data_IF_016326842687
#
_entry.id   IF_016326842687
#
_cell.length_a   1.000
_cell.length_b   1.000
_cell.length_c   1.000
_cell.angle_alpha   90.00
_cell.angle_beta   90.00
_cell.angle_gamma   90.00
#
_symmetry.space_group_name_H-M   'P 1'
#
loop_
_entity.id
_entity.type
_entity.pdbx_description
1 polymer ?
#
# COMPACT_ATOMS: atom_id res chain seq x y z
N UNK A 1 -21.19 -22.24 -0.78
CA UNK A 1 -20.80 -23.31 -1.21
C UNK A 1 -21.60 -23.21 -2.74
N UNK A 2 -22.62 -23.63 -2.71
CA UNK A 2 -23.30 -23.29 -4.31
C UNK A 2 -23.13 -22.73 -4.99
N UNK A 3 -23.73 -20.77 -4.31
CA UNK A 3 -23.82 -20.19 -4.89
C UNK A 3 -22.55 -18.99 -6.03
N UNK A 4 -20.99 -19.46 -4.77
CA UNK A 4 -19.99 -18.93 -5.37
C UNK A 4 -19.45 -19.80 -6.77
N UNK A 5 -19.49 -21.40 -6.48
CA UNK A 5 -19.06 -22.17 -8.02
C UNK A 5 -19.37 -21.98 -9.22
N UNK A 6 -21.09 -21.91 -9.11
CA UNK A 6 -22.09 -21.65 -10.22
C UNK A 6 -21.56 -20.15 -10.81
N UNK A 7 -21.75 -19.59 -10.47
CA UNK A 7 -21.14 -17.63 -10.89
C UNK A 7 -19.62 -17.95 -11.17
N UNK A 8 -18.71 -18.87 -10.79
CA UNK A 8 -17.12 -18.57 -11.13
C UNK A 8 -17.12 -19.57 -12.33
N UNK A 9 -17.98 -20.20 -12.64
CA UNK A 9 -18.34 -21.18 -13.52
C UNK A 9 -19.24 -20.48 -14.86
N UNK A 10 -19.90 -19.99 -14.51
CA UNK A 10 -19.98 -19.10 -16.04
C UNK A 10 -19.12 -17.78 -16.28
N UNK A 11 -18.70 -17.25 -15.42
CA UNK A 11 -17.65 -16.22 -15.66
C UNK A 11 -16.64 -16.94 -16.75
N UNK A 12 -15.91 -18.02 -16.16
CA UNK A 12 -15.12 -18.38 -17.03
C UNK A 12 -15.65 -18.96 -18.46
N UNK A 13 -16.23 -19.58 -18.15
CA UNK A 13 -17.10 -20.05 -19.38
C UNK A 13 -17.12 -18.66 -20.53
N UNK A 14 -17.99 -17.91 -20.14
CA UNK A 14 -18.43 -16.63 -20.92
C UNK A 14 -16.90 -15.39 -21.47
N UNK A 15 -15.59 -16.33 -21.01
CA UNK A 15 -14.74 -15.12 -20.77
C UNK A 15 -13.58 -16.05 -21.56
N UNK A 16 -13.77 -17.34 -21.79
CA UNK A 16 -13.09 -18.20 -22.07
C UNK A 16 -12.12 -17.66 -24.03
N UNK A 17 -12.91 -17.69 -24.60
CA UNK A 17 -11.59 -16.71 -25.85
C UNK A 17 -11.40 -15.97 -25.80
N UNK A 18 -11.51 -14.50 -24.87
CA UNK A 18 -11.03 -13.92 -25.06
C UNK A 18 -9.73 -14.23 -24.19
N UNK A 19 -9.80 -14.84 -22.62
CA UNK A 19 -8.42 -15.65 -22.02
C UNK A 19 -7.17 -16.45 -22.57
N UNK A 20 -7.65 -17.31 -23.88
CA UNK A 20 -6.84 -17.94 -24.95
C UNK A 20 -6.04 -16.98 -25.69
N UNK A 21 -7.45 -16.03 -26.72
CA UNK A 21 -6.41 -14.63 -27.31
C UNK A 21 -5.28 -13.95 -26.59
N UNK A 22 -5.88 -13.97 -25.54
CA UNK A 22 -5.03 -12.77 -24.24
C UNK A 22 -3.30 -13.55 -24.19
N UNK A 23 -3.69 -14.33 -23.85
CA UNK A 23 -2.34 -15.38 -23.67
C UNK A 23 -1.76 -15.81 -24.64
N UNK A 24 -2.11 -15.59 -25.77
CA UNK A 24 -1.04 -15.37 -26.85
C UNK A 24 -0.99 -14.58 -27.33
N UNK A 25 -1.33 -13.15 -27.24
CA UNK A 25 -0.93 -12.32 -27.12
C UNK A 25 0.18 -12.32 -26.56
N UNK A 26 -0.14 -11.89 -25.36
CA UNK A 26 0.96 -12.22 -24.30
C UNK A 26 2.46 -12.92 -24.58
N UNK A 27 2.45 -13.83 -24.36
CA UNK A 27 3.31 -14.75 -24.94
C UNK A 27 4.14 -14.62 -26.27
N UNK A 28 3.03 -14.08 -27.22
CA UNK A 28 3.78 -13.32 -28.35
C UNK A 28 4.99 -12.25 -27.92
N UNK A 29 4.26 -11.60 -27.29
CA UNK A 29 5.11 -9.77 -26.66
C UNK A 29 5.77 -10.16 -25.77
N UNK A 30 6.00 -11.48 -25.43
CA UNK A 30 7.02 -11.35 -24.54
C UNK A 30 8.07 -12.10 -24.81
N UNK A 31 8.30 -12.99 -26.15
CA UNK A 31 8.98 -13.20 -27.27
C UNK A 31 9.57 -12.13 -27.89
N UNK A 32 8.94 -11.26 -28.43
CA UNK A 32 9.60 -10.17 -29.13
C UNK A 32 10.40 -9.38 -28.08
N UNK A 33 9.88 -9.62 -26.78
CA UNK A 33 10.95 -8.67 -25.91
C UNK A 33 11.52 -7.34 -25.75
N UNK A 34 12.87 -6.78 -26.04
CA UNK A 34 13.20 -5.62 -26.28
C UNK A 34 12.44 -4.51 -27.57
N UNK A 35 12.85 -5.35 -28.66
CA UNK A 35 12.07 -5.22 -29.79
C UNK A 35 10.96 -4.56 -29.18
N UNK A 36 10.32 -5.16 -29.19
CA UNK A 36 9.02 -4.73 -28.30
C UNK A 36 8.20 -3.21 -27.82
N UNK A 37 9.20 -4.04 -26.65
CA UNK A 37 9.44 -2.51 -26.05
C UNK A 37 10.07 -0.82 -26.44
N UNK A 38 10.81 -1.29 -27.56
CA UNK A 38 11.32 -0.09 -28.28
C UNK A 38 10.08 0.48 -29.34
N UNK A 39 9.80 -0.32 -30.09
CA UNK A 39 8.24 -0.12 -31.04
C UNK A 39 6.75 0.65 -29.76
N UNK A 40 6.68 0.07 -29.36
CA UNK A 40 6.03 0.08 -27.86
C UNK A 40 6.18 1.75 -28.04
N UNK A 41 7.57 1.91 -26.87
CA UNK A 41 7.53 3.38 -26.81
C UNK A 41 7.97 4.43 -27.68
N UNK A 42 8.43 4.37 -28.58
CA UNK A 42 8.25 5.09 -29.48
C UNK A 42 6.78 5.21 -30.46
N UNK A 43 6.17 4.52 -30.41
CA UNK A 43 4.87 4.80 -30.91
C UNK A 43 4.19 5.17 -30.19
N UNK A 44 4.25 5.28 -28.79
CA UNK A 44 3.16 6.17 -27.51
C UNK A 44 3.84 7.21 -27.27
N UNK A 45 5.14 7.69 -27.83
CA UNK A 45 5.95 8.85 -27.30
C UNK A 45 5.36 10.04 -28.42
N UNK A 46 5.42 9.11 -29.33
CA UNK A 46 4.57 9.94 -30.95
C UNK A 46 3.58 10.54 -31.23
N UNK A 47 2.56 9.99 -30.29
CA UNK A 47 1.16 10.43 -30.04
C UNK A 47 1.31 11.72 -28.94
N UNK A 48 2.15 11.39 -28.13
CA UNK A 48 1.75 13.06 -27.12
C UNK A 48 1.62 13.91 -27.26
N UNK A 49 0.72 14.41 -27.08
CA UNK A 49 0.50 16.06 -27.04
C UNK A 49 1.21 17.19 -26.50
N UNK A 50 1.13 16.48 -24.90
CA UNK A 50 1.05 17.56 -23.49
C UNK A 50 2.19 16.13 -22.89
N UNK A 51 2.66 16.63 -21.94
CA UNK A 51 3.23 15.92 -20.14
C UNK A 51 2.78 16.63 -19.41
N UNK A 52 2.45 16.02 -18.33
CA UNK A 52 2.14 16.70 -16.78
C UNK A 52 2.53 15.72 -15.77
N UNK A 53 2.39 16.34 -14.91
CA UNK A 53 3.56 15.45 -13.71
C UNK A 53 2.32 15.63 -12.45
N UNK A 54 1.98 14.25 -11.49
CA UNK A 54 1.26 14.54 -10.52
C UNK A 54 2.09 14.10 -8.97
N UNK A 55 1.93 14.24 -7.93
CA UNK A 55 2.38 14.00 -6.73
C UNK A 55 1.45 12.76 -6.38
N UNK A 56 1.25 11.76 -7.41
CA UNK A 56 1.08 10.21 -7.26
C UNK A 56 0.00 10.28 -8.70
N UNK A 57 -0.14 8.60 -8.13
CA UNK A 57 -1.21 7.71 -9.57
C UNK A 57 -2.30 8.84 -9.62
N UNK A 58 -2.51 9.26 -10.42
CA UNK A 58 -3.61 10.06 -11.08
C UNK A 58 -4.68 8.94 -12.15
N UNK A 59 -4.62 7.65 -11.88
CA UNK A 59 -5.47 7.33 -13.40
C UNK A 59 -5.31 5.43 -13.28
N UNK A 60 -6.40 4.90 -12.97
CA UNK A 60 -6.61 3.52 -13.45
C UNK A 60 -8.15 3.42 -14.09
N UNK A 61 -7.64 2.65 -15.34
CA UNK A 61 -8.84 1.96 -15.26
C UNK A 61 -9.94 1.52 -14.94
N UNK A 62 -9.48 0.99 -13.91
CA UNK A 62 -10.59 0.17 -13.04
C UNK A 62 -11.57 0.93 -11.94
N UNK A 63 -12.75 1.15 -12.11
CA UNK A 63 -13.88 1.58 -11.50
C UNK A 63 -13.07 1.59 -9.55
N UNK A 64 -13.41 2.43 -8.88
CA UNK A 64 -12.79 2.56 -7.61
C UNK A 64 -11.75 1.90 -7.22
N UNK A 65 -10.60 2.23 -8.30
CA UNK A 65 -9.30 1.63 -7.94
C UNK A 65 -8.72 2.30 -6.56
N UNK A 66 -8.81 3.87 -6.79
CA UNK A 66 -8.01 4.15 -5.05
C UNK A 66 -9.20 3.91 -4.00
N UNK A 67 -10.57 3.87 -3.95
CA UNK A 67 -11.37 3.33 -2.46
C UNK A 67 -10.70 2.07 -2.42
N UNK A 68 -10.74 1.01 -3.33
CA UNK A 68 -10.38 -0.09 -2.90
C UNK A 68 -9.14 -0.50 -2.73
N UNK A 69 -7.85 0.15 -3.02
CA UNK A 69 -6.57 0.27 -2.19
C UNK A 69 -6.36 0.80 -1.16
N UNK A 70 -7.37 1.60 -0.99
CA UNK A 70 -7.23 2.94 0.36
C UNK A 70 -6.08 3.90 -0.42
N UNK A 71 -5.38 4.06 -1.27
CA UNK A 71 -4.78 5.12 -1.84
C UNK A 71 -5.28 6.40 -2.10
N UNK A 72 -4.40 7.64 -1.82
CA UNK A 72 -4.86 9.08 -2.00
C UNK A 72 -4.62 8.99 -3.13
N UNK A 73 -5.76 9.83 -4.05
CA UNK A 73 -5.75 10.08 -5.50
C UNK A 73 -4.80 11.18 -5.72
N UNK A 74 -3.42 10.66 -6.58
CA UNK A 74 -2.62 12.25 -6.69
C UNK A 74 -3.17 13.32 -7.09
N UNK A 75 -2.02 14.76 -6.71
CA UNK A 75 -2.71 15.77 -7.49
C UNK A 75 -2.30 16.61 -8.43
N UNK A 76 -2.15 17.04 -9.88
CA UNK A 76 -1.95 17.39 -10.69
C UNK A 76 -1.12 18.53 -10.08
N UNK A 77 0.34 18.75 -10.64
CA UNK A 77 1.03 19.83 -10.72
C UNK A 77 1.42 21.00 -11.75
N UNK A 78 1.59 22.06 -11.59
CA UNK A 78 1.77 22.66 -12.18
C UNK A 78 2.94 22.70 -13.18
N UNK A 79 3.99 22.35 -11.81
CA UNK A 79 5.54 22.26 -12.93
C UNK A 79 5.78 20.97 -12.35
N UNK A 80 7.26 20.39 -13.46
CA UNK A 80 7.78 19.20 -12.79
C UNK A 80 8.68 19.44 -11.81
N UNK A 81 8.51 18.39 -10.72
CA UNK A 81 9.33 18.63 -9.25
C UNK A 81 10.62 18.49 -9.65
N UNK A 82 11.24 19.12 -8.63
CA UNK A 82 12.94 19.26 -8.59
C UNK A 82 13.46 17.45 -8.31
N UNK A 83 12.81 17.06 -7.70
CA UNK A 83 13.09 15.72 -7.35
C UNK A 83 11.73 15.13 -7.51
N UNK A 84 12.02 13.76 -8.97
CA UNK A 84 11.05 13.00 -9.56
C UNK A 84 10.66 11.82 -8.57
N UNK A 85 11.40 11.68 -7.25
CA UNK A 85 11.15 10.11 -6.70
C UNK A 85 9.83 10.36 -6.01
N UNK A 86 8.82 9.57 -6.39
CA UNK A 86 7.37 8.91 -6.14
C UNK A 86 6.37 9.90 -6.58
N UNK A 87 7.02 10.67 -6.88
CA UNK A 87 6.22 11.51 -8.41
C UNK A 87 5.66 10.86 -9.76
N UNK A 88 4.88 11.14 -10.57
CA UNK A 88 4.16 10.70 -11.39
C UNK A 88 4.65 11.60 -12.85
N UNK A 89 4.63 11.02 -14.30
CA UNK A 89 4.42 11.54 -15.11
C UNK A 89 3.88 11.01 -16.15
N UNK A 90 2.44 12.14 -16.73
CA UNK A 90 1.88 11.42 -17.81
C UNK A 90 2.01 11.83 -19.42
N UNK A 91 1.83 11.19 -19.78
CA UNK A 91 1.75 11.77 -21.32
C UNK A 91 0.28 11.71 -21.89
N UNK A 92 -0.67 12.43 -22.16
CA UNK A 92 -1.74 12.33 -23.01
C UNK A 92 -1.35 12.75 -24.52
N UNK A 93 -2.90 12.17 -25.09
CA UNK A 93 -3.11 12.17 -26.75
C UNK A 93 -3.91 13.43 -27.10
N UNK A 94 -4.13 13.48 -27.93
CA UNK A 94 -4.71 14.64 -28.42
C UNK A 94 -6.10 14.93 -27.94
N UNK A 95 -6.82 13.74 -27.74
CA UNK A 95 -8.40 13.21 -26.57
C UNK A 95 -8.12 13.60 -25.47
N UNK A 96 -6.73 14.23 -24.88
CA UNK A 96 -6.44 14.00 -23.32
C UNK A 96 -6.33 12.69 -22.94
N UNK A 97 -6.39 11.79 -23.43
CA UNK A 97 -6.17 10.64 -22.53
C UNK A 97 -5.30 10.17 -21.89
N UNK A 98 -4.62 9.66 -21.18
CA UNK A 98 -3.31 8.87 -20.61
C UNK A 98 -2.97 8.01 -21.53
N UNK A 99 -2.14 8.10 -22.39
CA UNK A 99 -1.36 7.01 -22.74
C UNK A 99 0.03 6.48 -22.61
N UNK A 100 0.85 7.25 -21.51
CA UNK A 100 1.62 7.19 -21.10
C UNK A 100 1.65 7.55 -19.12
N UNK A 101 1.81 6.39 -18.37
CA UNK A 101 2.65 6.74 -17.12
C UNK A 101 3.87 6.24 -17.16
N UNK A 102 4.58 7.33 -15.87
CA UNK A 102 5.62 6.90 -15.36
C UNK A 102 5.78 7.63 -14.00
N UNK A 103 6.46 6.19 -13.29
CA UNK A 103 6.61 6.76 -12.05
C UNK A 103 8.20 6.97 -11.89
N UNK A 104 8.65 7.92 -11.15
CA UNK A 104 10.22 8.34 -11.05
C UNK A 104 10.44 7.01 -10.10
N UNK A 105 12.10 6.98 -9.85
CA UNK A 105 12.61 5.94 -9.06
C UNK A 105 13.89 6.69 -8.83
N UNK A 106 15.00 7.07 -7.59
CA UNK A 106 15.76 6.99 -7.65
C UNK A 106 17.00 5.77 -7.19
N UNK A 107 18.36 5.48 -7.33
CA UNK A 107 18.74 4.66 -7.12
C UNK A 107 19.47 4.70 -5.56
N UNK A 108 18.94 3.99 -5.10
CA UNK A 108 19.48 4.02 -3.47
C UNK A 108 20.71 4.12 -3.46
N UNK A 109 21.27 5.23 -2.68
CA UNK A 109 22.71 5.36 -1.82
C UNK A 109 23.42 6.05 -3.41
N UNK A 110 22.83 6.55 -5.08
CA UNK A 110 23.40 6.99 -5.67
C UNK A 110 22.23 8.00 -6.37
N UNK A 111 22.45 9.32 -5.77
CA UNK A 111 21.81 10.83 -6.61
C UNK A 111 22.45 11.15 -7.83
N UNK A 112 23.98 10.41 -8.27
CA UNK A 112 24.65 10.88 -9.39
C UNK A 112 24.07 10.11 -10.65
N UNK A 113 23.42 9.07 -10.38
CA UNK A 113 22.85 8.67 -11.16
C UNK A 113 21.67 8.97 -11.80
N UNK A 114 21.49 9.20 -13.48
CA UNK A 114 20.47 9.77 -14.04
C UNK A 114 18.76 8.79 -13.39
N UNK A 115 17.88 9.25 -13.19
CA UNK A 115 16.55 8.95 -12.67
C UNK A 115 15.97 7.67 -13.67
N UNK A 116 15.69 6.67 -13.19
CA UNK A 116 15.22 5.74 -13.78
C UNK A 116 13.39 5.79 -14.08
N UNK A 117 12.94 4.98 -14.31
CA UNK A 117 10.91 4.89 -14.50
C UNK A 117 10.31 3.44 -14.68
N UNK A 118 9.77 3.84 -14.12
CA UNK A 118 8.53 2.28 -13.85
C UNK A 118 7.81 2.97 -15.26
N UNK A 119 7.12 2.37 -16.03
CA UNK A 119 6.59 2.48 -17.01
C UNK A 119 5.20 1.96 -17.73
N UNK A 120 4.42 2.35 -17.56
CA UNK A 120 2.77 1.62 -18.26
C UNK A 120 2.56 2.49 -19.62
N UNK A 121 2.63 1.50 -20.53
CA UNK A 121 1.58 2.36 -21.71
C UNK A 121 0.56 1.79 -21.86
N UNK A 122 -0.58 2.75 -22.26
CA UNK A 122 -1.89 2.22 -22.38
C UNK A 122 -2.27 2.61 -24.12
N UNK A 123 -3.03 1.06 -24.63
CA UNK A 123 -3.93 1.70 -26.18
C UNK A 123 -5.05 1.16 -25.84
N UNK A 124 -5.52 2.09 -26.63
CA UNK A 124 -7.52 2.37 -26.71
C UNK A 124 -7.53 1.82 -27.94
N UNK A 125 -8.01 0.62 -27.69
CA UNK A 125 -8.68 -0.24 -29.38
C UNK A 125 -10.00 0.03 -29.19
N UNK A 126 -11.23 1.47 -29.94
CA UNK A 126 -11.96 1.76 -29.46
C UNK A 126 -13.18 1.16 -30.21
N UNK A 127 -13.02 0.33 -31.29
CA UNK A 127 -13.18 -0.25 -32.07
C UNK A 127 -13.99 -1.51 -31.36
N UNK A 128 -13.03 -2.15 -30.08
CA UNK A 128 -13.15 -3.45 -29.93
C UNK A 128 -13.49 -3.35 -28.37
N UNK A 129 -13.67 -1.77 -27.79
CA UNK A 129 -13.83 -1.48 -26.17
C UNK A 129 -12.99 -2.16 -25.39
N UNK A 130 -11.46 -2.27 -25.96
CA UNK A 130 -10.40 -2.97 -25.05
C UNK A 130 -9.35 -1.63 -24.73
N UNK A 131 -9.00 -1.51 -23.82
CA UNK A 131 -8.05 -0.68 -23.14
C UNK A 131 -6.78 -2.01 -22.72
N UNK A 132 -5.31 -2.06 -23.59
CA UNK A 132 -4.66 -2.65 -23.83
C UNK A 132 -3.38 -1.65 -22.45
N UNK A 133 -3.10 -2.53 -21.12
CA UNK A 133 -1.65 -1.85 -20.77
C UNK A 133 -0.58 -2.77 -20.47
N UNK A 134 0.57 -2.06 -20.45
CA UNK A 134 2.38 -2.55 -20.99
C UNK A 134 2.62 -2.20 -19.77
N UNK A 135 2.66 -2.69 -18.74
CA UNK A 135 3.79 -2.71 -17.33
C UNK A 135 5.17 -2.80 -17.75
N UNK A 136 6.19 -1.84 -17.52
CA UNK A 136 7.67 -2.28 -17.55
C UNK A 136 8.36 -1.87 -16.07
N UNK A 137 9.40 -2.66 -15.82
CA UNK A 137 9.98 -2.43 -14.61
C UNK A 137 11.13 -1.52 -14.98
N UNK A 138 11.63 -0.84 -13.94
CA UNK A 138 12.95 0.19 -14.80
C UNK A 138 14.11 -0.80 -15.36
N UNK A 139 14.12 -2.03 -14.48
CA UNK A 139 15.67 -2.87 -14.70
C UNK A 139 15.51 -3.91 -15.59
N UNK A 140 14.40 -3.91 -15.94
CA UNK A 140 14.12 -5.24 -16.71
C UNK A 140 12.78 -4.55 -18.09
N UNK A 141 13.63 -3.81 -18.93
CA UNK A 141 13.06 -3.35 -20.41
C UNK A 141 12.96 -4.10 -21.17
N UNK A 142 13.11 -5.33 -21.26
CA UNK A 142 13.09 -6.54 -21.96
C UNK A 142 12.27 -7.06 -22.24
N UNK A 143 10.73 -6.81 -21.27
CA UNK A 143 9.33 -7.87 -21.69
C UNK A 143 8.29 -7.10 -20.33
N UNK A 144 7.06 -6.91 -21.19
CA UNK A 144 6.32 -6.22 -19.94
C UNK A 144 6.47 -7.18 -18.98
N UNK A 145 6.54 -6.86 -17.74
CA UNK A 145 6.30 -7.62 -16.53
C UNK A 145 4.91 -7.93 -16.28
N UNK A 146 3.99 -6.55 -16.73
CA UNK A 146 2.40 -7.21 -16.73
C UNK A 146 1.73 -6.90 -17.51
N UNK A 147 0.77 -7.17 -18.72
CA UNK A 147 0.07 -7.04 -19.67
C UNK A 147 -1.68 -6.98 -19.07
N UNK A 148 -2.31 -6.08 -19.17
CA UNK A 148 -3.69 -6.07 -18.81
C UNK A 148 -4.82 -5.64 -19.96
N UNK A 149 -5.74 -6.40 -20.17
CA UNK A 149 -6.80 -5.96 -20.78
C UNK A 149 -7.76 -5.57 -20.29
N UNK A 150 -8.49 -4.71 -20.04
CA UNK A 150 -9.96 -4.09 -19.69
C UNK A 150 -10.63 -3.84 -20.65
N UNK A 151 -11.89 -4.89 -20.78
CA UNK A 151 -12.85 -5.46 -21.43
C UNK A 151 -14.14 -4.41 -21.25
N UNK A 152 -14.68 -3.23 -22.33
CA UNK A 152 -16.17 -2.24 -22.07
C UNK A 152 -17.04 -3.25 -22.70
N UNK A 153 -17.94 -2.70 -22.04
CA UNK A 153 -19.69 -3.28 -22.24
C UNK A 153 -20.04 -2.02 -22.39
N UNK A 154 -21.08 -1.10 -23.00
CA UNK A 154 -21.99 0.40 -22.97
C UNK A 154 -21.10 0.62 -22.00
N UNK A 155 -19.55 1.10 -22.38
CA UNK A 155 -19.10 2.00 -21.52
C UNK A 155 -18.86 1.57 -20.37
N UNK A 156 -19.28 0.77 -19.47
CA UNK A 156 -18.93 0.07 -18.52
C UNK A 156 -17.85 -1.15 -19.13
N UNK A 157 -16.59 -1.14 -17.69
CA UNK A 157 -15.87 -1.99 -17.38
C UNK A 157 -16.47 -3.80 -16.64
N UNK A 158 -16.07 -4.99 -17.92
CA UNK A 158 -16.83 -5.90 -17.50
C UNK A 158 -15.98 -6.97 -16.91
N UNK A 159 -14.63 -6.67 -17.63
CA UNK A 159 -13.39 -7.82 -16.98
C UNK A 159 -12.31 -6.54 -17.66
N UNK A 160 -11.53 -7.31 -16.23
CA UNK A 160 -9.86 -6.79 -16.37
C UNK A 160 -9.20 -8.30 -16.69
N UNK A 161 -8.35 -8.49 -17.40
CA UNK A 161 -7.52 -9.64 -17.71
C UNK A 161 -5.91 -9.73 -17.20
N UNK A 162 -5.67 -9.83 -16.28
CA UNK A 162 -3.86 -9.67 -15.85
C UNK A 162 -2.94 -10.81 -15.80
N UNK A 163 -2.14 -10.41 -17.39
CA UNK A 163 -1.17 -11.15 -17.24
C UNK A 163 0.25 -11.00 -17.05
N UNK A 164 0.54 -12.25 -16.00
CA UNK A 164 2.06 -11.57 -15.58
C UNK A 164 3.21 -12.40 -15.68
N UNK A 165 4.46 -11.91 -16.23
CA UNK A 165 5.57 -12.82 -16.93
C UNK A 165 6.14 -13.50 -15.78
N UNK A 166 6.20 -13.60 -14.75
CA UNK A 166 6.57 -14.45 -13.83
C UNK A 166 5.92 -15.31 -12.50
N UNK A 167 4.29 -15.63 -12.90
CA UNK A 167 3.81 -16.35 -12.51
C UNK A 167 2.18 -17.20 -13.29
N UNK A 168 2.63 -18.32 -12.82
CA UNK A 168 0.97 -19.30 -13.36
C UNK A 168 0.00 -18.43 -12.48
N UNK A 169 0.23 -16.97 -12.21
CA UNK A 169 -1.52 -17.01 -11.55
C UNK A 169 -2.03 -15.50 -12.14
N UNK A 170 -2.23 -15.83 -13.28
CA UNK A 170 -3.34 -14.98 -14.32
C UNK A 170 -4.19 -14.81 -13.53
N UNK A 171 -4.82 -13.85 -13.61
CA UNK A 171 -5.71 -13.85 -12.69
C UNK A 171 -7.18 -12.46 -13.45
N UNK A 172 -8.44 -12.93 -13.49
CA UNK A 172 -9.83 -12.29 -13.90
C UNK A 172 -10.10 -11.35 -13.18
N UNK A 173 -10.20 -10.01 -13.33
CA UNK A 173 -11.58 -9.40 -12.48
C UNK A 173 -12.73 -9.88 -13.64
N UNK A 174 -14.01 -10.09 -12.80
CA UNK A 174 -15.47 -9.39 -13.70
C UNK A 174 -16.25 -8.47 -12.75
N UNK A 175 -16.70 -7.50 -13.23
CA UNK A 175 -17.42 -6.74 -12.49
C UNK A 175 -18.52 -6.76 -12.92
N UNK A 176 -19.25 -6.94 -12.06
CA UNK A 176 -20.98 -6.94 -12.17
C UNK A 176 -21.73 -5.68 -11.99
N UNK A 177 -22.75 -5.56 -12.70
CA UNK A 177 -23.22 -3.82 -13.41
C UNK A 177 -24.53 -4.17 -13.60
N UNK A 178 -25.33 -3.33 -12.40
CA UNK A 178 -26.90 -3.31 -12.84
C UNK A 178 -27.60 -2.10 -12.63
N UNK A 179 -28.07 -1.09 -13.26
CA UNK A 179 -28.95 -0.35 -13.38
C UNK A 179 -27.63 1.18 -14.21
N UNK A 180 -26.28 1.09 -14.31
CA UNK A 180 -25.66 1.53 -15.02
C UNK A 180 -25.00 1.91 -13.59
N UNK A 181 -24.90 1.02 -12.47
CA UNK A 181 -24.29 0.94 -11.19
C UNK A 181 -22.95 0.04 -11.18
N UNK A 182 -21.88 -0.08 -10.96
CA UNK A 182 -20.98 -1.71 -10.50
C UNK A 182 -21.33 -2.35 -9.13
N UNK A 183 -21.98 -3.28 -9.00
CA UNK A 183 -22.68 -3.79 -8.04
C UNK A 183 -21.68 -4.97 -7.08
N UNK A 184 -20.69 -5.42 -7.75
CA UNK A 184 -20.15 -6.11 -7.32
C UNK A 184 -18.80 -6.71 -8.39
N UNK A 185 -17.59 -6.75 -7.82
CA UNK A 185 -16.57 -7.51 -8.30
C UNK A 185 -15.78 -8.77 -8.13
N UNK A 186 -15.55 -9.73 -8.48
CA UNK A 186 -15.15 -11.12 -8.54
C UNK A 186 -13.57 -11.54 -9.05
N UNK A 187 -12.83 -11.69 -8.49
CA UNK A 187 -11.28 -11.58 -8.85
C UNK A 187 -11.16 -13.43 -9.11
N UNK A 188 -10.81 -13.85 -9.67
CA UNK A 188 -10.17 -15.67 -10.28
C UNK A 188 -9.15 -15.42 -10.65
N UNK A 189 -8.52 -16.75 -10.11
CA UNK A 189 -7.10 -17.29 -10.38
C UNK A 189 -7.57 -18.07 -11.82
N UNK A 190 -6.95 -17.72 -12.75
CA UNK A 190 -7.24 -18.21 -14.01
C UNK A 190 -7.11 -20.26 -14.25
N UNK A 191 -5.87 -19.92 -13.69
CA UNK A 191 -5.38 -21.23 -13.42
C UNK A 191 -6.00 -22.48 -13.22
N UNK A 192 -6.19 -22.31 -11.69
CA UNK A 192 -7.40 -22.74 -10.23
C UNK A 192 -8.27 -22.80 -10.43
N UNK A 193 -8.94 -21.97 -11.57
CA UNK A 193 -10.45 -21.52 -12.18
C UNK A 193 -10.93 -21.60 -10.68
N UNK A 194 -10.90 -20.51 -9.77
CA UNK A 194 -11.38 -20.47 -7.84
C UNK A 194 -11.68 -19.18 -7.91
N UNK A 195 -12.28 -18.63 -7.29
CA UNK A 195 -12.18 -17.29 -6.97
C UNK A 195 -10.86 -17.37 -6.20
N UNK A 196 -9.88 -16.05 -5.90
CA UNK A 196 -9.33 -15.56 -5.07
C UNK A 196 -9.32 -15.62 -3.44
N UNK A 197 -8.96 -15.61 -2.38
CA UNK A 197 -9.00 -15.62 -1.03
C UNK A 197 -10.96 -16.56 -0.65
N UNK A 198 -11.12 -16.79 -2.00
CA UNK A 198 -12.84 -16.89 -1.50
C UNK A 198 -13.64 -15.74 -1.25
N UNK A 199 -13.46 -14.88 -1.59
CA UNK A 199 -14.04 -13.65 -1.16
C UNK A 199 -14.42 -12.61 -2.35
N UNK A 200 -15.39 -11.69 -2.69
CA UNK A 200 -15.81 -10.60 -3.84
C UNK A 200 -15.82 -9.60 -3.03
N UNK A 201 -16.17 -8.80 -3.53
CA UNK A 201 -16.07 -7.31 -3.44
C UNK A 201 -17.55 -6.85 -3.86
N UNK A 202 -18.26 -5.88 -2.90
CA UNK A 202 -20.16 -5.33 -3.04
C UNK A 202 -19.53 -3.62 -3.16
N UNK A 203 -20.11 -3.32 -3.74
CA UNK A 203 -20.33 -1.54 -3.97
C UNK A 203 -21.94 -1.26 -3.44
N UNK A 204 -21.88 -0.39 -2.66
CA UNK A 204 -22.70 -0.10 -1.85
C UNK A 204 -22.77 1.58 -2.39
N UNK A 205 -24.21 2.58 -2.49
CA UNK A 205 -24.65 3.31 -3.30
C UNK A 205 -25.40 4.39 -2.02
N UNK A 206 -25.02 5.61 -1.86
CA UNK A 206 -26.54 6.21 -1.06
C UNK A 206 -27.58 6.32 -1.95
N UNK A 207 -28.63 7.56 -1.54
CA UNK A 207 -29.99 8.00 -2.26
C UNK A 207 -29.50 8.26 -3.56
N UNK A 208 -27.97 8.69 -3.71
CA UNK A 208 -28.14 9.80 -4.49
C UNK A 208 -27.42 9.46 -6.29
N UNK A 209 -27.11 7.58 -6.08
CA UNK A 209 -26.68 6.50 -6.48
C UNK A 209 -25.46 7.08 -6.83
N UNK A 210 -24.63 7.90 -5.41
CA UNK A 210 -23.06 7.88 -5.55
C UNK A 210 -22.70 6.74 -4.06
N UNK A 211 -21.60 6.32 -4.74
CA UNK A 211 -20.97 5.21 -3.95
C UNK A 211 -20.50 5.86 -2.43
N UNK A 212 -21.30 4.98 -1.80
CA UNK A 212 -21.02 5.04 -0.21
C UNK A 212 -20.20 4.25 0.30
N UNK A 213 -20.41 2.92 -0.13
CA UNK A 213 -19.49 2.04 0.72
C UNK A 213 -18.90 0.82 -0.45
N UNK A 214 -17.39 0.13 0.11
CA UNK A 214 -16.61 -0.83 -0.42
C UNK A 214 -17.21 -1.96 0.69
N UNK A 215 -17.45 -3.37 0.57
CA UNK A 215 -17.05 -4.47 1.13
C UNK A 215 -16.50 -5.35 0.49
N UNK A 216 -15.83 -6.39 1.13
CA UNK A 216 -15.42 -7.50 0.62
C UNK A 216 -15.91 -8.36 1.62
N UNK A 217 -16.43 -9.24 0.96
CA UNK A 217 -17.28 -10.31 1.78
C UNK A 217 -16.76 -11.60 1.07
N UNK A 218 -16.00 -12.23 2.76
CA UNK A 218 -16.09 -13.49 3.15
C UNK A 218 -16.96 -14.78 3.18
N UNK A 219 -16.47 -16.39 3.51
CA UNK A 219 -17.49 -16.98 3.63
C UNK A 219 -18.34 -16.97 5.15
N UNK A 220 -17.68 -16.08 6.03
CA UNK A 220 -18.07 -15.89 7.26
C UNK A 220 -18.01 -14.58 8.08
N UNK A 221 -17.64 -13.82 6.99
CA UNK A 221 -17.06 -11.96 7.69
C UNK A 221 -17.60 -11.36 6.70
N UNK A 222 -17.62 -10.27 6.23
CA UNK A 222 -17.71 -9.00 5.67
C UNK A 222 -16.83 -8.22 6.55
N UNK A 223 -15.63 -7.30 5.53
CA UNK A 223 -14.88 -6.60 5.95
C UNK A 223 -15.59 -4.72 4.91
N UNK A 224 -15.10 -4.07 6.23
CA UNK A 224 -15.31 -2.31 5.31
C UNK A 224 -14.03 -2.55 4.69
N UNK A 225 -13.63 -1.88 3.37
CA UNK A 225 -12.51 -1.79 2.81
C UNK A 225 -12.91 -0.07 2.87
N UNK A 226 -13.73 0.74 2.21
CA UNK A 226 -13.99 2.07 2.19
C UNK A 226 -15.73 2.73 2.61
N UNK A 227 -15.45 3.77 2.87
CA UNK A 227 -16.62 3.79 3.58
C UNK A 227 -16.43 5.88 2.58
N UNK A 228 -17.53 6.55 2.17
CA UNK A 228 -17.41 7.94 2.06
C UNK A 228 -17.28 8.94 3.33
N UNK A 229 -16.90 9.76 3.73
CA UNK A 229 -16.64 10.56 4.65
C UNK A 229 -18.22 11.28 4.59
N UNK A 230 -18.86 11.27 6.16
CA UNK A 230 -20.04 12.37 5.85
C UNK A 230 -19.36 13.43 6.61
N UNK A 231 -18.36 13.42 7.74
CA UNK A 231 -17.94 14.58 8.91
C UNK A 231 -16.50 14.87 8.07
N UNK A 232 -15.85 15.84 8.58
CA UNK A 232 -14.48 15.90 8.93
C UNK A 232 -13.77 14.99 9.75
N UNK A 233 -12.55 14.81 9.70
CA UNK A 233 -12.45 13.33 10.49
C UNK A 233 -11.56 14.31 11.97
N UNK A 234 -11.65 13.79 13.05
CA UNK A 234 -11.15 14.15 14.58
C UNK A 234 -10.11 13.86 14.71
N UNK A 235 -8.75 13.95 14.28
CA UNK A 235 -7.48 13.75 14.73
C UNK A 235 -7.37 13.60 15.97
N UNK A 236 -7.70 14.39 16.92
CA UNK A 236 -7.65 14.28 18.19
C UNK A 236 -8.02 13.08 18.87
N UNK A 237 -9.70 12.86 18.72
CA UNK A 237 -10.12 11.35 18.62
C UNK A 237 -9.32 10.15 18.53
N UNK A 238 -8.40 10.25 17.54
CA UNK A 238 -8.00 8.79 16.90
C UNK A 238 -6.59 9.05 17.77
N UNK A 239 -5.99 10.03 17.76
CA UNK A 239 -4.81 10.33 18.80
C UNK A 239 -5.23 9.33 20.50
N UNK A 240 -6.85 9.81 20.82
CA UNK A 240 -6.74 9.91 22.16
C UNK A 240 -7.11 7.95 22.25
N UNK A 241 -7.51 7.66 20.86
CA UNK A 241 -7.83 6.24 20.87
C UNK A 241 -6.58 5.77 21.03
N UNK A 242 -5.78 5.62 19.79
CA UNK A 242 -4.27 4.85 20.16
C UNK A 242 -3.68 5.01 21.23
N UNK A 243 -3.54 6.19 22.07
CA UNK A 243 -2.99 6.36 23.42
C UNK A 243 -4.06 5.31 24.49
N UNK A 244 -4.84 5.45 24.56
CA UNK A 244 -5.52 4.37 25.46
C UNK A 244 -5.68 3.26 24.70
N UNK A 245 -5.97 2.86 23.88
CA UNK A 245 -5.28 1.31 23.43
C UNK A 245 -3.94 0.72 23.73
N UNK A 246 -3.10 1.76 23.70
CA UNK A 246 -1.60 1.01 23.68
C UNK A 246 -1.23 0.98 25.45
N UNK A 247 -2.17 2.04 25.87
CA UNK A 247 -2.39 1.77 27.77
C UNK A 247 -2.59 0.80 28.10
N UNK A 248 -3.50 0.65 27.44
CA UNK A 248 -4.44 -0.64 28.21
C UNK A 248 -3.64 -1.89 27.61
N UNK A 249 -3.51 -1.98 26.42
CA UNK A 249 -2.38 -3.08 26.31
C UNK A 249 -1.12 -3.24 27.09
N UNK A 250 -0.39 -2.33 27.33
CA UNK A 250 0.49 -2.59 28.27
C UNK A 250 0.27 -2.94 29.72
N UNK A 251 -0.83 -2.35 30.39
CA UNK A 251 -1.75 -2.30 31.38
C UNK A 251 -2.35 -4.19 31.46
N UNK A 252 -2.20 -4.68 30.32
CA UNK A 252 -2.61 -5.97 30.45
C UNK A 252 -1.43 -6.74 30.60
N UNK A 253 -0.30 -6.27 29.59
CA UNK A 253 1.17 -7.10 29.14
C UNK A 253 1.91 -6.01 29.99
N UNK A 254 1.85 -5.76 31.34
CA UNK A 254 3.15 -5.30 31.89
C UNK A 254 4.14 -6.03 31.88
N UNK A 255 5.55 -4.80 31.98
CA UNK A 255 6.87 -5.55 31.63
C UNK A 255 7.34 -6.50 33.11
N UNK A 256 7.82 -7.59 32.77
CA UNK A 256 7.85 -8.37 33.96
C UNK A 256 9.29 -8.10 34.30
N UNK A 257 10.07 -7.35 33.38
CA UNK A 257 11.74 -6.85 34.20
C UNK A 257 11.84 -5.55 33.76
N UNK A 258 12.98 -4.58 33.92
CA UNK A 258 13.63 -3.61 33.78
C UNK A 258 13.31 -3.31 32.78
N UNK A 259 12.89 -2.25 31.37
CA UNK A 259 12.33 -1.88 29.80
C UNK A 259 14.16 -0.89 29.83
N UNK A 260 14.55 -0.49 28.68
CA UNK A 260 15.52 0.32 28.40
C UNK A 260 14.53 1.33 26.89
N UNK A 261 13.62 0.44 26.36
CA UNK A 261 13.09 0.89 25.19
C UNK A 261 11.63 0.38 25.02
N UNK A 262 10.40 1.42 24.82
CA UNK A 262 9.55 0.62 24.42
C UNK A 262 9.57 1.11 22.99
N UNK A 263 9.03 0.25 22.22
CA UNK A 263 9.16 0.26 20.46
C UNK A 263 7.87 0.52 19.82
N UNK A 264 7.36 1.27 19.02
CA UNK A 264 6.53 1.77 17.62
C UNK A 264 6.99 1.48 16.90
N UNK A 265 6.73 0.17 16.27
CA UNK A 265 7.27 -0.32 14.63
C UNK A 265 5.95 -0.35 13.94
N UNK A 266 6.45 -0.18 12.46
CA UNK A 266 5.88 -0.16 11.51
C UNK A 266 6.03 -0.47 10.07
N UNK A 267 4.79 -0.96 9.42
CA UNK A 267 5.64 -1.96 7.97
C UNK A 267 5.68 -0.90 6.94
N UNK A 268 5.79 -1.19 5.71
CA UNK A 268 5.86 -0.01 4.56
C UNK A 268 4.31 0.12 3.81
N UNK A 269 3.39 -1.24 4.08
CA UNK A 269 2.19 -1.07 3.69
C UNK A 269 1.02 -1.07 4.57
N UNK A 270 0.87 -1.03 6.09
CA UNK A 270 0.56 -0.88 7.16
C UNK A 270 1.20 0.09 8.18
N UNK A 271 1.31 1.45 8.28
CA UNK A 271 1.90 2.60 9.19
C UNK A 271 1.19 1.94 10.64
N UNK A 272 -0.38 2.19 10.50
CA UNK A 272 -1.07 2.23 11.43
C UNK A 272 -1.68 0.78 11.37
N UNK A 273 -2.63 0.20 12.37
CA UNK A 273 -1.71 0.96 14.24
C UNK A 273 -0.41 -0.30 13.66
N UNK A 274 0.36 0.06 14.53
CA UNK A 274 1.90 -0.11 14.97
C UNK A 274 1.79 -1.50 16.03
N UNK A 275 2.66 -1.97 15.63
CA UNK A 275 3.35 -3.19 16.12
C UNK A 275 4.38 -2.46 17.66
N UNK A 276 3.84 -3.23 18.51
CA UNK A 276 4.38 -2.86 19.95
C UNK A 276 5.37 -3.22 20.63
N UNK A 277 6.77 -3.48 21.15
CA UNK A 277 7.72 -4.34 21.72
C UNK A 277 7.83 -3.82 22.97
N UNK A 278 8.82 -3.97 23.87
CA UNK A 278 9.64 -4.13 25.10
C UNK A 278 11.07 -4.60 24.76
N UNK A 279 11.93 -3.64 24.88
CA UNK A 279 13.36 -3.62 24.89
C UNK A 279 13.69 -3.49 26.31
N UNK A 280 13.86 -5.41 26.77
CA UNK A 280 14.20 -5.71 28.02
C UNK A 280 15.91 -5.51 28.05
N UNK A 281 15.92 -4.87 29.60
CA UNK A 281 17.45 -4.73 29.93
C UNK A 281 18.54 -6.24 30.02
N UNK A 282 17.86 -7.44 30.45
CA UNK A 282 18.31 -8.93 30.56
C UNK A 282 18.80 -8.67 29.13
N UNK A 283 17.85 -8.70 27.88
CA UNK A 283 17.77 -9.20 26.64
C UNK A 283 19.63 -8.20 26.18
N UNK A 284 19.26 -6.90 26.29
CA UNK A 284 20.74 -6.04 26.21
C UNK A 284 21.76 -6.48 27.21
N UNK A 285 21.71 -7.31 28.30
CA UNK A 285 22.60 -7.10 29.06
C UNK A 285 23.69 -8.97 28.61
N UNK A 286 22.51 -9.84 27.88
CA UNK A 286 23.07 -10.92 27.04
C UNK A 286 23.69 -10.87 25.68
N UNK A 287 23.28 -9.70 24.63
CA UNK A 287 23.42 -9.45 23.56
C UNK A 287 25.10 -8.77 23.95
N UNK A 288 25.30 -8.14 24.91
CA UNK A 288 26.41 -7.37 25.27
C UNK A 288 27.45 -8.47 25.48
N UNK A 289 27.45 -9.67 26.08
CA UNK A 289 28.59 -10.60 26.31
C UNK A 289 28.61 -11.46 25.27
N UNK A 290 27.85 -10.84 24.25
CA UNK A 290 28.55 -11.91 22.86
C UNK A 290 29.91 -11.31 22.29
N UNK A 291 30.75 -11.96 21.79
CA UNK A 291 32.02 -11.24 21.11
C UNK A 291 31.74 -11.02 19.71
N UNK A 292 30.53 -11.06 18.97
CA UNK A 292 29.88 -10.63 17.87
C UNK A 292 28.98 -9.09 18.17
N UNK A 293 29.02 -8.50 19.25
CA UNK A 293 27.75 -7.65 19.47
C UNK A 293 27.59 -6.83 18.81
N UNK A 294 26.66 -6.69 17.91
CA UNK A 294 26.04 -5.36 17.02
C UNK A 294 25.24 -4.78 17.93
N UNK A 295 25.27 -3.11 17.71
CA UNK A 295 24.56 -2.44 18.43
C UNK A 295 23.47 -2.26 18.04
N UNK A 296 23.11 -2.41 16.59
CA UNK A 296 21.84 -2.89 15.85
C UNK A 296 20.90 -3.64 16.68
N UNK A 297 21.17 -4.85 17.30
CA UNK A 297 20.30 -6.12 17.65
C UNK A 297 19.31 -5.26 19.11
N UNK A 298 20.22 -4.75 20.08
CA UNK A 298 19.35 -3.94 20.71
C UNK A 298 18.37 -2.77 20.69
N UNK A 299 18.66 -2.64 19.01
CA UNK A 299 17.10 -1.51 18.44
C UNK A 299 16.53 -1.91 17.57
N UNK A 300 16.76 -3.05 17.05
CA UNK A 300 15.62 -3.98 16.13
C UNK A 300 14.42 -4.65 16.41
N UNK A 301 13.01 -4.35 16.44
CA UNK A 301 12.13 -4.79 17.16
C UNK A 301 11.95 -6.22 16.55
N UNK A 302 12.42 -6.86 15.51
CA UNK A 302 12.14 -7.84 15.68
C UNK A 302 13.07 -8.99 15.96
N UNK A 303 13.84 -8.36 16.91
CA UNK A 303 14.85 -9.20 17.78
C UNK A 303 14.02 -9.87 19.04
N UNK A 304 12.96 -9.03 19.48
CA UNK A 304 12.24 -9.24 20.39
C UNK A 304 11.05 -10.26 20.24
N UNK A 305 10.56 -11.45 21.06
CA UNK A 305 9.80 -12.53 20.73
C UNK A 305 8.47 -12.07 21.55
N UNK A 306 8.02 -10.80 22.19
CA UNK A 306 7.10 -10.60 22.36
C UNK A 306 6.39 -9.58 22.05
N UNK A 307 5.29 -9.24 20.97
CA UNK A 307 4.49 -8.62 20.45
C UNK A 307 3.53 -8.35 20.85
N UNK A 308 2.86 -7.17 20.80
CA UNK A 308 1.18 -6.85 21.25
C UNK A 308 0.64 -5.66 19.98
N UNK A 309 -0.12 -6.42 19.62
CA UNK A 309 -0.88 -6.24 18.75
C UNK A 309 -1.89 -5.14 18.68
N UNK A 310 -2.35 -4.22 18.22
CA UNK A 310 -3.53 -3.08 17.59
C UNK A 310 -4.33 -4.06 17.13
N UNK A 311 -5.53 -3.97 16.87
CA UNK A 311 -6.57 -4.15 15.91
C UNK A 311 -6.33 -3.42 14.71
N UNK A 312 -6.33 -4.54 13.76
CA UNK A 312 -6.31 -4.35 12.39
C UNK A 312 -7.31 -3.62 12.01
N UNK A 313 -6.95 -2.97 10.74
CA UNK A 313 -7.93 -1.50 10.28
C UNK A 313 -9.35 -2.59 9.54
N UNK A 314 -9.07 -4.06 9.40
CA UNK A 314 -10.24 -4.77 8.66
C UNK A 314 -11.42 -5.14 10.41
N UNK A 315 -10.79 -4.97 10.94
CA UNK A 315 -11.69 -5.43 12.50
C UNK A 315 -12.71 -4.52 12.62
N UNK A 316 -14.32 -5.05 12.58
CA UNK A 316 -15.08 -4.41 13.29
C UNK A 316 -15.28 -3.43 14.17
N UNK A 317 -14.18 -3.99 15.29
CA UNK A 317 -14.52 -2.85 16.57
C UNK A 317 -13.53 -1.73 16.47
N UNK A 318 -12.86 -1.05 15.76
CA UNK A 318 -12.10 -0.07 15.32
C UNK A 318 -13.06 0.98 15.24
N UNK A 319 -13.09 2.00 15.78
CA UNK A 319 -13.85 3.26 16.11
C UNK A 319 -13.66 3.67 14.53
N UNK A 320 -15.00 4.39 13.64
CA UNK A 320 -15.14 4.85 12.74
C UNK A 320 -14.18 6.33 12.05
N UNK A 321 -14.08 7.23 12.83
CA UNK A 321 -13.02 7.93 12.91
C UNK A 321 -11.66 7.69 12.82
N UNK A 322 -11.24 6.45 13.52
CA UNK A 322 -9.57 5.80 13.07
C UNK A 322 -10.11 5.31 11.72
N UNK A 323 -10.91 4.42 11.12
CA UNK A 323 -11.15 3.63 10.03
C UNK A 323 -10.88 4.90 9.00
N UNK A 324 -11.67 6.31 9.22
CA UNK A 324 -11.51 7.11 7.99
C UNK A 324 -10.07 8.03 7.99
N UNK A 325 -9.84 8.27 9.37
CA UNK A 325 -8.30 8.43 9.27
C UNK A 325 -7.47 8.11 8.37
N UNK A 326 -7.20 6.45 8.45
CA UNK A 326 -6.46 5.70 7.76
C UNK A 326 -6.72 6.10 6.27
N UNK A 327 -7.95 5.79 5.60
CA UNK A 327 -8.50 5.92 4.83
C UNK A 327 -7.84 7.27 3.80
N UNK A 328 -8.10 8.55 4.26
CA UNK A 328 -7.45 9.73 3.95
C UNK A 328 -6.60 10.14 3.96
N UNK A 329 -5.59 9.50 5.14
CA UNK A 329 -4.55 10.23 5.58
C UNK A 329 -3.26 9.37 4.93
N UNK A 330 -2.45 10.72 4.38
CA UNK A 330 -1.16 9.71 3.51
C UNK A 330 0.01 9.30 4.72
N UNK A 331 0.80 8.57 4.31
CA UNK A 331 1.96 7.95 5.15
C UNK A 331 2.26 9.06 6.11
N UNK A 332 3.05 10.23 5.72
CA UNK A 332 3.81 11.58 6.42
C UNK A 332 2.49 11.54 7.41
N UNK A 333 1.53 12.43 7.38
CA UNK A 333 0.28 12.30 8.25
C UNK A 333 0.51 11.26 9.55
N UNK A 334 0.30 9.45 9.30
CA UNK A 334 0.25 8.65 9.97
C UNK A 334 1.31 8.62 10.36
N UNK A 335 2.52 8.97 10.14
CA UNK A 335 4.03 9.32 11.20
C UNK A 335 3.95 10.14 11.73
N UNK A 336 3.74 11.45 11.45
CA UNK A 336 3.55 12.59 12.20
C UNK A 336 2.37 12.31 13.65
N UNK A 337 1.24 11.51 13.42
CA UNK A 337 0.56 11.33 14.28
C UNK A 337 1.41 10.36 15.38
N UNK A 338 2.06 9.30 14.77
CA UNK A 338 2.52 8.18 15.96
C UNK A 338 3.58 8.75 16.13
N UNK A 339 4.46 9.55 15.78
CA UNK A 339 5.52 10.68 16.79
C UNK A 339 4.71 11.14 18.21
N UNK A 340 3.47 12.03 17.97
CA UNK A 340 2.98 12.53 18.41
C UNK A 340 2.13 11.64 19.70
N UNK A 341 1.32 10.29 19.42
CA UNK A 341 1.77 9.10 20.46
C UNK A 341 2.70 8.65 21.19
N UNK A 342 3.87 8.47 20.80
CA UNK A 342 5.12 8.23 21.13
C UNK A 342 5.48 9.18 21.74
N UNK A 343 4.85 10.63 21.79
CA UNK A 343 5.75 11.64 22.76
C UNK A 343 4.65 11.53 24.20
N UNK A 344 3.46 10.96 23.57
CA UNK A 344 2.86 10.97 25.33
C UNK A 344 2.31 9.75 25.88
N UNK A 345 3.15 8.73 25.20
CA UNK A 345 3.71 7.63 25.95
C UNK A 345 4.68 7.41 26.43
N UNK A 346 5.46 8.26 26.32
CA UNK A 346 6.67 8.18 26.78
C UNK A 346 6.90 8.83 28.27
N UNK A 347 5.90 9.67 27.97
CA UNK A 347 5.69 10.81 29.19
C UNK A 347 4.70 10.17 30.02
N UNK A 348 3.05 9.25 29.69
CA UNK A 348 3.00 8.49 30.62
C UNK A 348 3.67 7.41 31.11
N UNK A 349 4.57 6.21 30.30
CA UNK A 349 5.07 5.36 30.82
C UNK A 349 6.25 5.79 31.91
N UNK A 350 7.42 6.98 31.60
CA UNK A 350 7.84 7.63 32.96
C UNK A 350 7.21 8.15 34.22
N UNK A 351 5.94 8.15 34.12
CA UNK A 351 5.09 8.88 35.42
C UNK A 351 4.56 7.62 36.07
N UNK A 352 3.85 6.23 35.45
CA UNK A 352 3.58 5.40 35.97
C UNK A 352 4.19 3.92 35.88
N UNK A 353 5.63 4.06 35.37
CA UNK A 353 6.25 2.63 35.31
C UNK A 353 7.82 2.94 35.69
N UNK A 354 8.32 4.11 36.57
CA UNK A 354 9.41 4.74 36.38
C UNK A 354 10.08 3.61 37.18
N UNK A 355 9.86 2.85 38.00
CA UNK A 355 10.39 1.64 38.82
C UNK A 355 11.31 0.43 37.62
N UNK A 356 10.35 0.24 37.06
CA UNK A 356 10.79 -0.42 35.22
C UNK A 356 11.15 0.44 34.77
N UNK A 357 12.06 1.30 34.37
CA UNK A 357 12.45 2.08 33.52
C UNK A 357 13.76 1.73 33.66
N UNK A 358 15.05 1.70 33.22
CA UNK A 358 16.42 2.07 33.09
C UNK A 358 16.54 3.79 33.01
N UNK A 359 17.41 3.93 33.67
CA UNK A 359 18.20 5.35 33.74
C UNK A 359 18.32 5.88 32.38
N UNK A 360 18.23 5.22 31.32
CA UNK A 360 18.41 5.31 29.51
C UNK A 360 17.42 5.14 28.60
N UNK A 361 15.99 4.90 29.31
CA UNK A 361 14.72 4.65 28.82
C UNK A 361 14.43 5.24 27.31
N UNK A 362 14.58 5.21 26.85
CA UNK A 362 13.63 5.68 25.52
C UNK A 362 12.40 5.38 25.17
N UNK A 363 11.90 5.66 24.02
CA UNK A 363 10.43 5.64 23.25
C UNK A 363 11.08 5.45 21.38
N UNK A 364 11.22 4.60 20.94
CA UNK A 364 11.65 4.65 19.65
C UNK A 364 10.19 4.22 19.04
N UNK A 365 10.27 5.03 17.73
CA UNK A 365 9.68 4.56 16.41
C UNK A 365 10.04 4.76 15.38
N UNK A 366 9.92 3.07 14.69
CA UNK A 366 10.86 3.38 13.38
C UNK A 366 9.95 2.31 12.51
N UNK A 367 10.34 2.63 11.23
CA UNK A 367 9.34 1.46 10.44
C UNK A 367 11.00 0.04 10.18
N UNK A 368 10.21 -0.58 9.88
CA UNK A 368 11.12 -1.92 9.79
C UNK A 368 12.50 -2.23 8.78
N UNK A 369 12.76 -1.40 7.88
CA UNK A 369 13.89 -0.94 7.60
C UNK A 369 14.66 -0.27 8.32
N UNK A 370 14.10 0.68 9.08
CA UNK A 370 15.01 1.67 10.04
C UNK A 370 15.26 3.45 9.89
N UNK A 371 15.00 3.88 8.41
CA UNK A 371 15.31 4.83 7.78
C UNK A 371 14.53 5.87 8.55
N UNK A 372 13.31 5.66 9.59
CA UNK A 372 12.86 6.40 10.16
C UNK A 372 13.44 6.97 11.52
N UNK A 373 13.98 5.92 11.88
CA UNK A 373 14.64 5.88 13.47
C UNK A 373 15.76 6.87 13.63
N UNK A 374 16.08 7.58 12.93
CA UNK A 374 17.03 9.02 13.48
C UNK A 374 16.20 10.25 13.71
N UNK A 375 15.56 9.57 12.30
CA UNK A 375 14.72 11.30 12.84
C UNK A 375 13.57 11.56 13.61
N UNK A 376 12.82 10.57 13.71
CA UNK A 376 11.88 10.36 15.37
C UNK A 376 12.33 9.92 16.40
N UNK A 377 14.30 9.42 16.63
CA UNK A 377 14.79 9.52 18.15
C UNK A 377 14.97 10.50 18.17
N UNK A 378 15.40 11.75 17.37
CA UNK A 378 15.63 13.00 17.74
C UNK A 378 14.57 13.60 18.23
N UNK A 379 13.06 13.36 17.69
CA UNK A 379 12.31 14.30 18.33
C UNK A 379 11.51 13.57 19.73
N UNK A 380 11.65 12.49 19.61
CA UNK A 380 10.72 11.79 20.79
C UNK A 380 11.52 11.44 22.32
N UNK A 381 13.23 11.97 21.91
CA UNK A 381 14.02 11.62 22.96
C UNK A 381 15.61 12.53 22.78
N UNK A 382 14.80 13.82 22.74
CA UNK A 382 16.25 14.81 22.29
C UNK A 382 16.97 15.37 23.47
N UNK A 383 16.73 14.10 24.63
CA UNK A 383 17.81 14.55 25.92
C UNK A 383 18.90 13.14 25.26
N UNK A 384 18.75 12.50 24.68
CA UNK A 384 19.57 11.20 24.55
C UNK A 384 20.07 11.54 23.10
N UNK A 385 19.72 11.96 22.44
CA UNK A 385 20.23 12.16 20.91
C UNK A 385 21.70 12.28 20.47
N UNK A 386 22.21 13.31 21.25
CA UNK A 386 23.16 13.80 21.40
C UNK A 386 24.53 12.88 21.79
N UNK A 387 24.07 12.03 22.81
CA UNK A 387 24.84 11.12 23.35
C UNK A 387 25.18 9.43 22.39
N UNK A 388 23.82 9.53 21.50
CA UNK A 388 23.83 8.26 21.08
C UNK A 388 23.68 8.14 19.50
N UNK A 389 23.59 9.71 18.92
CA UNK A 389 23.74 9.66 17.37
C UNK A 389 24.59 8.90 16.58
N UNK A 390 25.83 9.08 17.64
CA UNK A 390 27.11 8.46 16.39
C UNK A 390 26.59 6.78 17.02
N UNK A 391 25.76 6.45 17.58
CA UNK A 391 25.84 4.79 17.40
C UNK A 391 25.03 4.65 16.37
N UNK A 392 23.99 5.42 16.11
CA UNK A 392 23.28 5.44 14.88
C UNK A 392 23.78 5.67 13.61
N UNK A 393 24.48 6.89 13.34
CA UNK A 393 25.34 6.96 11.88
C UNK A 393 25.38 5.66 10.88
N UNK A 394 25.55 4.68 11.47
CA UNK A 394 25.74 3.35 10.72
C UNK A 394 24.23 2.63 10.56
N UNK A 395 23.43 2.87 11.10
CA UNK A 395 21.63 2.44 10.97
C UNK A 395 21.25 2.72 9.52
#
# INVERSE_FOLDING_TARGET
MTFTHTITNKILSDCKNNLDKYDSLFQKNKELGERFYTQLKSDSESKVVSWTWATGQMFSPEPFYFQEHRYKQGEWLDNQPDDIEDFYCYGLDLNNRIIIERRGFNYFGNKDREPVYYETFYHYNLLNQVIQSFYFSYDTKTHPTNHYFFEYENDKLIYVYRMFNQSKNNKLAHYAVENDLYIAKYELNISTKSLINSNHIIYLYGENKQLDKIERVYENMTQLIYKTPTNEIDINAVKAWLINHIQTLIEKNKPRDKIYSFFLYYGSEDILPPYLYYGYQFYRDEMSRMDEFNFCYVWHPAEFPEEFELPYLSDVSIPENVFLFLQESQHEDQEKLLCEVAIEIKTWLTQNYESLLTDDFSVVLTHFELHTFNPFFKLINPERYETLKYQFENF
#
